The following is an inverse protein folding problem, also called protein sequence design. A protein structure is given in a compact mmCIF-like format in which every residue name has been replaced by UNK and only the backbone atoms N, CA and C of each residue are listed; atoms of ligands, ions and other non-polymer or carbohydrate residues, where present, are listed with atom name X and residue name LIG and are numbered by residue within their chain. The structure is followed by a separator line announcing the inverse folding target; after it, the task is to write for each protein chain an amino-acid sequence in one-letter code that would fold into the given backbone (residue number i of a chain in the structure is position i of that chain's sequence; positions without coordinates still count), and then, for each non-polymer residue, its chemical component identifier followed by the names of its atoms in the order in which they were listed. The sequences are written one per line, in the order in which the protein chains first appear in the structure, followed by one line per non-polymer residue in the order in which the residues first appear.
data_IF_600082122894
#
_entry.id   IF_600082122894
#
_cell.length_a   1.000
_cell.length_b   1.000
_cell.length_c   1.000
_cell.angle_alpha   90.00
_cell.angle_beta   90.00
_cell.angle_gamma   90.00
#
_symmetry.space_group_name_H-M   'P 1'
#
loop_
_entity.id
_entity.type
_entity.pdbx_description
1 polymer ?
#
# COMPACT_ATOMS: atom_id res chain seq x y z
N UNK A 1 -14.56 3.99 -17.79
CA UNK A 1 -14.45 4.31 -18.07
C UNK A 1 -14.10 3.74 -19.76
N UNK A 2 -14.96 4.18 -21.16
CA UNK A 2 -14.63 4.01 -21.95
C UNK A 2 -13.92 5.08 -23.03
N UNK A 3 -12.17 5.17 -22.97
CA UNK A 3 -11.84 6.03 -23.37
C UNK A 3 -11.80 6.07 -25.36
N UNK A 4 -12.72 4.97 -25.74
CA UNK A 4 -12.47 4.67 -27.42
C UNK A 4 -13.93 5.77 -27.89
N UNK A 5 -14.84 6.21 -26.13
CA UNK A 5 -15.75 6.62 -26.54
C UNK A 5 -15.57 8.30 -26.27
N UNK A 6 -14.46 8.88 -25.28
CA UNK A 6 -14.15 10.05 -25.44
C UNK A 6 -13.82 10.78 -26.39
N UNK A 7 -14.16 11.63 -27.54
CA UNK A 7 -14.52 12.30 -28.27
C UNK A 7 -14.83 13.86 -27.73
N UNK A 8 -13.92 14.69 -27.84
CA UNK A 8 -14.18 16.04 -27.20
C UNK A 8 -15.11 16.52 -26.90
N UNK A 9 -16.58 15.68 -27.53
CA UNK A 9 -17.84 16.85 -27.28
C UNK A 9 -18.90 15.97 -26.67
N UNK A 10 -18.86 14.44 -26.07
CA UNK A 10 -19.44 14.25 -25.34
C UNK A 10 -18.75 13.52 -24.17
N UNK A 11 -18.56 13.57 -23.02
CA UNK A 11 -17.61 13.05 -22.35
C UNK A 11 -18.73 11.97 -21.32
N UNK A 12 -20.39 12.69 -21.50
CA UNK A 12 -21.53 11.54 -20.78
C UNK A 12 -21.58 10.37 -21.28
N UNK A 13 -21.16 9.68 -22.54
CA UNK A 13 -20.92 8.63 -23.34
C UNK A 13 -19.58 7.83 -22.90
N UNK A 14 -18.95 8.39 -21.94
CA UNK A 14 -17.61 7.72 -21.20
C UNK A 14 -17.99 6.73 -20.03
N UNK A 15 -18.29 6.99 -19.43
CA UNK A 15 -18.58 6.03 -18.10
C UNK A 15 -19.42 4.41 -18.83
N UNK A 16 -19.05 3.96 -18.15
CA UNK A 16 -19.40 2.50 -18.73
C UNK A 16 -20.79 2.15 -17.65
N UNK A 17 -20.35 2.67 -15.98
CA UNK A 17 -21.74 2.84 -15.42
C UNK A 17 -21.11 3.15 -13.75
N UNK A 18 -22.58 3.87 -13.60
CA UNK A 18 -22.42 4.01 -11.80
C UNK A 18 -23.18 3.75 -11.05
N UNK A 19 -22.70 3.16 -9.81
CA UNK A 19 -22.91 2.58 -8.80
C UNK A 19 -23.01 3.10 -8.02
N UNK A 20 -24.24 3.13 -6.61
CA UNK A 20 -24.76 3.82 -5.58
C UNK A 20 -24.67 2.80 -4.70
N UNK A 21 -24.64 3.32 -3.26
CA UNK A 21 -24.77 2.73 -2.30
C UNK A 21 -26.56 2.23 -2.11
N UNK A 22 -26.38 1.13 -1.76
CA UNK A 22 -28.35 0.51 -1.62
C UNK A 22 -28.45 0.23 -3.20
N UNK A 23 -27.76 0.28 -3.86
CA UNK A 23 -28.29 0.30 -5.76
C UNK A 23 -28.45 -1.62 -5.36
N UNK A 24 -29.43 -1.97 -6.17
CA UNK A 24 -29.87 -3.44 -5.62
C UNK A 24 -29.84 -3.85 -7.48
N UNK A 25 -29.21 -4.26 -7.84
CA UNK A 25 -28.70 -4.79 -9.65
C UNK A 25 -28.71 -6.67 -9.83
N UNK A 26 -29.78 -6.58 -10.88
CA UNK A 26 -29.88 -7.72 -11.02
C UNK A 26 -31.36 -7.97 -11.92
N UNK A 27 -30.93 -8.48 -13.16
CA UNK A 27 -32.50 -8.82 -14.12
C UNK A 27 -33.34 -10.16 -13.51
N UNK A 28 -34.57 -9.56 -12.94
CA UNK A 28 -35.50 -10.70 -13.00
C UNK A 28 -35.55 -11.43 -11.77
N UNK A 29 -35.47 -10.48 -10.55
CA UNK A 29 -35.62 -10.73 -9.00
C UNK A 29 -34.84 -12.09 -8.56
N UNK A 30 -34.03 -12.57 -9.33
CA UNK A 30 -32.84 -13.43 -8.74
C UNK A 30 -31.48 -13.36 -8.86
N UNK A 31 -30.90 -13.54 -7.13
CA UNK A 31 -29.28 -13.40 -7.28
C UNK A 31 -29.26 -11.07 -7.61
N UNK A 32 -30.31 -11.03 -6.79
CA UNK A 32 -29.63 -9.72 -6.36
C UNK A 32 -28.51 -9.18 -5.40
N UNK A 33 -27.17 -8.38 -5.86
CA UNK A 33 -27.01 -8.06 -4.83
C UNK A 33 -26.82 -6.82 -4.68
N UNK A 34 -26.87 -6.45 -3.34
CA UNK A 34 -26.74 -5.26 -2.82
C UNK A 34 -25.37 -4.62 -2.89
N UNK A 35 -25.50 -3.36 -3.28
CA UNK A 35 -24.36 -2.77 -2.74
C UNK A 35 -24.29 -1.90 -1.83
N UNK A 36 -23.06 -2.50 -1.14
CA UNK A 36 -22.91 -1.70 0.06
C UNK A 36 -21.48 -0.90 0.39
N UNK A 37 -21.83 0.20 0.36
CA UNK A 37 -20.14 1.17 -0.13
C UNK A 37 -20.34 2.17 0.93
N UNK A 38 -18.62 2.40 1.83
CA UNK A 38 -18.81 2.94 2.85
C UNK A 38 -17.73 4.15 2.16
N UNK A 39 -16.58 4.91 2.54
CA UNK A 39 -15.78 6.35 1.83
C UNK A 39 -14.69 5.29 0.81
N UNK A 40 -15.11 5.41 -0.65
CA UNK A 40 -14.20 4.47 -1.67
C UNK A 40 -13.24 5.22 -2.18
N UNK A 41 -12.52 5.77 -1.40
CA UNK A 41 -11.15 6.95 -1.79
C UNK A 41 -10.22 5.30 -2.10
N UNK A 42 -9.86 4.00 -1.99
CA UNK A 42 -9.42 3.17 -2.70
C UNK A 42 -9.04 3.26 -4.37
N UNK A 43 -7.67 2.73 -4.45
CA UNK A 43 -7.77 2.32 -6.10
C UNK A 43 -8.41 1.47 -6.38
N UNK A 44 -8.95 1.05 -7.60
CA UNK A 44 -9.75 -0.19 -8.42
C UNK A 44 -8.51 -0.77 -9.16
N UNK A 45 -8.50 -1.98 -8.96
CA UNK A 45 -8.06 -2.67 -10.09
C UNK A 45 -8.03 -3.48 -11.11
N UNK A 46 -7.20 -3.69 -12.29
CA UNK A 46 -8.13 -4.36 -13.16
C UNK A 46 -7.45 -5.79 -13.67
N UNK A 47 -8.33 -6.76 -13.72
CA UNK A 47 -7.75 -7.95 -14.44
C UNK A 47 -8.23 -8.80 -14.99
N UNK A 48 -7.85 -9.89 -15.91
CA UNK A 48 -8.46 -10.78 -16.30
C UNK A 48 -9.02 -11.75 -15.74
N UNK A 49 -9.78 -12.44 -15.09
CA UNK A 49 -10.66 -13.50 -14.56
C UNK A 49 -10.39 -14.66 -15.02
N UNK A 50 -10.56 -15.57 -14.53
CA UNK A 50 -10.56 -17.31 -14.91
C UNK A 50 -12.16 -17.62 -15.57
N UNK A 51 -12.79 -16.55 -15.94
CA UNK A 51 -13.92 -16.79 -16.41
C UNK A 51 -13.73 -16.33 -17.79
N UNK A 52 -12.58 -15.48 -18.43
CA UNK A 52 -12.25 -14.93 -19.22
C UNK A 52 -12.39 -13.74 -19.91
N UNK A 53 -13.08 -12.73 -18.70
CA UNK A 53 -13.41 -11.83 -18.36
C UNK A 53 -12.37 -10.74 -17.86
N UNK A 54 -12.75 -9.37 -18.41
CA UNK A 54 -12.15 -8.76 -18.02
C UNK A 54 -12.86 -7.40 -17.37
N UNK A 55 -12.53 -7.30 -15.57
CA UNK A 55 -13.16 -6.97 -14.58
C UNK A 55 -12.79 -6.15 -13.66
N UNK A 56 -13.06 -5.42 -13.24
CA UNK A 56 -12.71 -4.38 -11.81
C UNK A 56 -13.07 -4.72 -11.05
N UNK A 57 -11.94 -4.68 -10.00
CA UNK A 57 -12.12 -5.19 -8.52
C UNK A 57 -12.26 -3.93 -7.74
N UNK A 58 -12.83 -3.91 -6.83
CA UNK A 58 -12.90 -2.76 -6.17
C UNK A 58 -13.36 -3.06 -4.68
N UNK A 59 -12.94 -2.65 -3.89
CA UNK A 59 -13.39 -2.07 -2.42
C UNK A 59 -14.26 -2.05 -1.71
N UNK A 60 -14.95 -2.29 -0.54
CA UNK A 60 -16.35 -1.59 -0.11
C UNK A 60 -15.91 -0.58 0.10
N UNK A 61 -14.79 0.02 0.38
CA UNK A 61 -14.49 1.22 0.64
C UNK A 61 -14.03 1.42 2.56
N UNK A 62 -13.68 2.56 3.40
CA UNK A 62 -14.20 2.88 4.69
C UNK A 62 -15.26 2.97 5.64
N UNK A 63 -15.50 2.88 6.78
CA UNK A 63 -16.44 3.27 7.87
C UNK A 63 -16.12 4.39 8.05
N UNK A 64 -16.92 5.50 8.03
CA UNK A 64 -17.05 6.74 8.57
C UNK A 64 -16.43 7.16 9.81
N UNK A 65 -17.01 7.02 11.20
CA UNK A 65 -16.78 6.91 12.28
C UNK A 65 -16.76 5.66 13.39
N UNK A 66 -17.46 4.86 13.32
CA UNK A 66 -17.51 3.75 13.48
C UNK A 66 -17.35 2.41 12.99
N UNK A 67 -15.81 2.12 13.10
CA UNK A 67 -15.33 0.72 12.36
C UNK A 67 -16.30 -0.24 12.41
N UNK A 68 -17.05 -0.43 13.75
CA UNK A 68 -17.57 -1.52 13.68
C UNK A 68 -19.31 -1.28 13.58
N UNK A 69 -19.47 -0.52 12.61
CA UNK A 69 -20.55 0.05 12.07
C UNK A 69 -20.89 -1.30 11.41
N UNK A 70 -22.18 -2.03 11.42
CA UNK A 70 -22.93 -2.95 10.57
C UNK A 70 -23.20 -2.26 9.34
N UNK A 71 -23.37 -1.01 8.84
CA UNK A 71 -23.77 -0.17 8.06
C UNK A 71 -22.55 -0.49 6.79
N UNK A 72 -21.37 -0.52 7.39
CA UNK A 72 -20.42 -0.67 6.37
C UNK A 72 -19.91 -1.83 5.92
N UNK A 73 -20.60 -2.89 5.16
CA UNK A 73 -19.44 -4.39 4.83
C UNK A 73 -18.24 -4.43 4.39
N UNK A 74 -17.31 -5.16 5.14
CA UNK A 74 -16.25 -5.64 4.29
C UNK A 74 -16.39 -6.32 3.42
N UNK A 75 -16.45 -5.84 1.68
CA UNK A 75 -16.36 -6.54 0.72
C UNK A 75 -15.45 -6.75 -0.55
N UNK A 76 -15.11 -7.37 -1.19
CA UNK A 76 -14.44 -7.05 -2.20
C UNK A 76 -15.61 -7.64 -3.31
N UNK A 77 -15.99 -6.23 -4.71
CA UNK A 77 -16.97 -6.11 -5.53
C UNK A 77 -15.97 -6.35 -7.08
N UNK A 78 -16.43 -7.50 -7.39
CA UNK A 78 -15.86 -7.83 -8.96
C UNK A 78 -16.82 -7.11 -10.34
N UNK A 79 -16.52 -5.77 -11.17
CA UNK A 79 -17.37 -5.93 -12.00
C UNK A 79 -16.85 -6.01 -13.57
N UNK A 80 -17.49 -6.84 -14.16
CA UNK A 80 -17.54 -7.30 -15.62
C UNK A 80 -17.25 -5.60 -16.37
N UNK A 81 -16.00 -5.47 -17.22
CA UNK A 81 -15.94 -4.54 -18.16
C UNK A 81 -16.62 -4.38 -19.01
N UNK A 82 -16.84 -5.60 -19.94
CA UNK A 82 -17.71 -5.72 -20.86
C UNK A 82 -19.09 -5.49 -20.55
N UNK A 83 -19.69 -5.31 -19.34
CA UNK A 83 -21.21 -5.17 -19.30
C UNK A 83 -21.56 -3.96 -18.95
N UNK A 84 -22.46 -2.92 -19.18
CA UNK A 84 -22.79 -1.98 -18.82
C UNK A 84 -23.84 -1.35 -18.08
N UNK A 85 -24.07 -2.65 -17.53
CA UNK A 85 -25.75 -2.69 -16.52
C UNK A 85 -25.33 -2.49 -14.98
N UNK A 86 -23.84 -2.45 -14.44
CA UNK A 86 -23.30 -1.91 -12.91
C UNK A 86 -23.78 -3.15 -12.19
N UNK A 87 -23.62 -4.32 -12.85
CA UNK A 87 -24.17 -5.70 -11.77
C UNK A 87 -22.87 -5.84 -11.54
N UNK A 88 -22.49 -6.42 -10.27
CA UNK A 88 -21.21 -7.23 -9.88
C UNK A 88 -21.18 -8.63 -9.97
N UNK A 89 -20.29 -9.10 -11.27
CA UNK A 89 -20.18 -11.03 -11.49
C UNK A 89 -20.09 -11.36 -9.80
N UNK A 90 -19.37 -10.75 -9.05
CA UNK A 90 -19.53 -10.86 -7.41
C UNK A 90 -19.54 -9.95 -6.79
N UNK A 91 -20.10 -10.36 -5.18
CA UNK A 91 -19.79 -9.57 -4.15
C UNK A 91 -19.09 -10.68 -3.13
N UNK A 92 -17.87 -10.75 -2.85
CA UNK A 92 -17.23 -11.51 -1.59
C UNK A 92 -17.36 -10.68 -0.49
N UNK A 93 -18.09 -11.45 0.34
CA UNK A 93 -18.39 -10.72 1.56
C UNK A 93 -17.78 -11.13 2.72
N UNK A 94 -16.63 -10.86 3.59
CA UNK A 94 -15.87 -10.89 4.78
C UNK A 94 -17.25 -11.19 5.83
N UNK A 95 -17.45 -12.02 6.43
CA UNK A 95 -18.28 -12.30 7.13
C UNK A 95 -18.11 -11.62 8.73
N UNK A 96 -17.14 -11.72 9.35
CA UNK A 96 -16.23 -11.00 10.34
C UNK A 96 -15.38 -9.47 10.24
N UNK A 97 -15.22 -8.92 9.02
CA UNK A 97 -14.57 -8.04 8.54
C UNK A 97 -14.99 -6.70 9.53
N UNK A 98 -14.35 -5.81 9.52
CA UNK A 98 -14.42 -4.59 10.70
C UNK A 98 -14.09 -3.56 9.77
N UNK A 99 -14.96 -2.32 9.52
CA UNK A 99 -14.00 -0.80 9.08
C UNK A 99 -14.41 -0.86 7.52
N UNK A 100 -14.71 -1.92 6.39
CA UNK A 100 -14.47 -1.91 5.09
C UNK A 100 -13.43 -2.42 4.80
N UNK A 101 -13.09 -2.48 3.41
CA UNK A 101 -12.37 -3.14 2.59
C UNK A 101 -11.01 -2.04 2.56
N UNK A 102 -9.71 -1.70 2.33
CA UNK A 102 -8.89 -1.08 1.50
C UNK A 102 -8.68 -1.62 0.45
N UNK A 103 -7.95 -0.73 -0.17
CA UNK A 103 -7.98 -0.82 -2.11
C UNK A 103 -6.97 -2.72 -2.18
N UNK A 104 -7.60 -3.59 -3.19
CA UNK A 104 -6.81 -4.47 -3.23
C UNK A 104 -5.92 -4.92 -3.87
N UNK A 105 -5.05 -5.57 -3.76
CA UNK A 105 -3.50 -5.86 -4.59
C UNK A 105 -4.22 -7.38 -5.52
N UNK A 106 -3.63 -7.30 -6.89
CA UNK A 106 -4.48 -8.63 -7.39
C UNK A 106 -2.96 -9.63 -7.71
N UNK A 107 -2.83 -10.59 -7.71
CA UNK A 107 -2.08 -11.74 -8.43
C UNK A 107 -2.55 -12.84 -8.69
N UNK A 108 -1.39 -12.23 -9.85
CA UNK A 108 -1.56 -13.82 -10.78
C UNK A 108 -0.01 -14.95 -10.89
N UNK A 109 -0.48 -15.79 -10.20
CA UNK A 109 0.11 -16.87 -9.46
C UNK A 109 1.02 -17.78 -10.42
N UNK A 110 0.52 -17.71 -11.59
CA UNK A 110 1.41 -18.78 -12.48
C UNK A 110 1.88 -17.92 -13.80
N UNK A 111 1.52 -17.00 -13.61
CA UNK A 111 1.90 -15.54 -14.88
C UNK A 111 1.51 -16.09 -15.97
N UNK A 112 0.11 -16.77 -16.07
CA UNK A 112 -0.64 -16.93 -17.73
C UNK A 112 -1.30 -15.58 -17.83
N UNK A 113 -1.06 -14.54 -16.76
CA UNK A 113 -2.32 -13.57 -17.27
C UNK A 113 -3.58 -13.02 -16.93
N UNK A 114 -3.85 -14.34 -15.73
CA UNK A 114 -5.20 -14.20 -15.79
C UNK A 114 -4.96 -13.91 -13.46
N UNK A 115 -5.74 -13.19 -13.00
CA UNK A 115 -5.78 -13.01 -11.51
C UNK A 115 -6.18 -14.20 -10.55
N UNK A 116 -5.37 -15.30 -10.06
CA UNK A 116 -5.91 -16.10 -8.76
C UNK A 116 -5.88 -15.53 -7.61
N UNK A 117 -5.40 -14.80 -7.30
CA UNK A 117 -5.81 -14.08 -5.41
C UNK A 117 -5.59 -13.12 -5.79
N UNK A 118 -6.30 -12.66 -4.53
CA UNK A 118 -6.97 -10.89 -4.17
C UNK A 118 -5.83 -10.96 -2.62
N UNK A 119 -5.49 -9.37 -2.09
CA UNK A 119 -5.12 -9.13 -0.98
C UNK A 119 -5.74 -8.01 -0.85
N UNK A 120 -6.35 -7.54 0.70
CA UNK A 120 -6.56 -6.61 0.77
C UNK A 120 -6.88 -6.45 2.20
N UNK A 121 -6.57 -5.11 3.43
CA UNK A 121 -6.63 -5.22 4.60
C UNK A 121 -8.13 -4.49 4.94
N UNK A 122 -8.34 -4.22 6.13
CA UNK A 122 -9.76 -3.33 6.67
C UNK A 122 -8.88 -2.45 8.04
N UNK A 123 -10.23 -1.52 8.01
CA UNK A 123 -9.52 -0.96 9.34
C UNK A 123 -9.52 -1.32 10.53
N UNK A 124 -10.14 -2.54 10.91
CA UNK A 124 -10.40 -3.40 11.86
C UNK A 124 -8.87 -3.74 12.05
N UNK A 125 -7.86 -3.80 10.97
CA UNK A 125 -6.31 -4.69 11.23
C UNK A 125 -6.39 -5.87 10.80
N UNK A 126 -7.20 -6.60 9.63
CA UNK A 126 -7.44 -7.60 9.20
C UNK A 126 -6.69 -7.62 7.88
N UNK A 127 -6.16 -8.46 7.52
CA UNK A 127 -5.60 -8.71 6.02
C UNK A 127 -6.47 -10.27 5.76
N UNK A 128 -6.84 -10.13 4.31
CA UNK A 128 -7.54 -11.19 3.74
C UNK A 128 -7.12 -11.57 2.55
N UNK A 129 -7.30 -12.93 2.18
CA UNK A 129 -6.77 -13.58 0.83
C UNK A 129 -8.04 -13.88 0.41
N UNK A 130 -8.17 -13.34 -1.05
CA UNK A 130 -9.67 -13.74 -1.48
C UNK A 130 -9.39 -14.72 -2.94
N UNK A 131 -9.36 -16.12 -2.98
CA UNK A 131 -9.31 -17.18 -3.74
C UNK A 131 -10.32 -16.81 -5.22
N UNK A 132 -9.68 -16.54 -6.09
CA UNK A 132 -10.21 -16.28 -7.58
C UNK A 132 -9.72 -17.13 -8.60
N UNK A 133 -9.22 -18.18 -8.40
CA UNK A 133 -8.26 -19.10 -9.10
C UNK A 133 -9.70 -20.17 -9.91
N UNK A 134 -11.31 -20.05 -9.29
CA UNK A 134 -12.12 -20.89 -9.86
C UNK A 134 -12.77 -20.01 -10.81
N UNK A 135 -13.09 -20.97 -12.16
CA UNK A 135 -13.67 -20.04 -13.32
C UNK A 135 -15.08 -19.80 -13.14
N UNK A 136 -15.68 -20.33 -11.70
CA UNK A 136 -17.46 -20.49 -11.44
C UNK A 136 -17.20 -18.93 -10.39
N UNK A 137 -17.40 -17.82 -10.58
CA UNK A 137 -16.82 -17.06 -9.55
C UNK A 137 -18.06 -17.09 -8.12
N UNK A 138 -19.11 -17.89 -8.00
CA UNK A 138 -19.90 -17.96 -7.11
C UNK A 138 -18.93 -19.18 -5.80
N UNK A 139 -18.00 -19.59 -7.03
CA UNK A 139 -16.72 -20.07 -5.60
C UNK A 139 -15.76 -19.63 -5.56
N UNK A 140 -15.89 -18.55 -5.78
CA UNK A 140 -14.88 -17.45 -4.59
C UNK A 140 -14.87 -17.65 -3.75
N UNK A 141 -13.57 -17.71 -2.62
CA UNK A 141 -14.23 -18.09 -1.31
C UNK A 141 -13.06 -16.29 -0.66
N UNK A 142 -12.79 -16.50 0.30
CA UNK A 142 -12.20 -15.31 1.28
C UNK A 142 -11.59 -15.60 2.63
N UNK A 143 -10.49 -15.67 2.98
CA UNK A 143 -9.73 -16.39 4.18
C UNK A 143 -8.94 -15.19 5.05
N UNK A 144 -9.18 -14.86 6.46
CA UNK A 144 -8.35 -14.34 6.92
C UNK A 144 -6.99 -14.74 7.56
N UNK A 145 -5.88 -14.03 6.94
CA UNK A 145 -4.57 -14.31 6.85
C UNK A 145 -3.56 -13.88 8.25
N UNK A 146 -3.95 -12.46 8.57
CA UNK A 146 -3.16 -11.82 9.49
C UNK A 146 -4.48 -10.94 10.09
N UNK A 147 -4.86 -11.47 11.41
CA UNK A 147 -5.58 -10.23 12.72
C UNK A 147 -4.44 -9.73 13.53
N UNK A 148 -4.49 -8.05 13.36
CA UNK A 148 -3.51 -7.40 14.24
C UNK A 148 -4.43 -6.00 14.77
N UNK A 149 -6.04 -6.05 14.82
CA UNK A 149 -5.96 -5.13 15.49
C UNK A 149 -5.76 -3.42 15.19
N UNK A 150 -4.74 -3.06 14.41
CA UNK A 150 -4.49 -1.76 13.71
C UNK A 150 -4.99 -2.02 12.32
N UNK A 151 -5.42 -0.68 12.23
CA UNK A 151 -6.02 -0.10 10.74
C UNK A 151 -5.18 -0.38 9.62
N UNK A 152 -5.87 -1.13 8.62
CA UNK A 152 -5.06 -1.67 7.81
C UNK A 152 -5.66 -0.48 6.41
N UNK A 153 -5.06 1.08 6.00
CA UNK A 153 -5.47 1.75 5.15
C UNK A 153 -5.10 1.57 3.48
N UNK A 154 -3.94 0.93 3.41
CA UNK A 154 -3.11 1.07 2.15
C UNK A 154 -3.53 -0.19 1.42
N UNK A 155 -3.24 -0.48 0.02
CA UNK A 155 -3.18 -1.47 -0.41
C UNK A 155 -1.65 -2.49 -0.21
N UNK A 156 -1.70 -3.71 -0.12
CA UNK A 156 -0.22 -4.85 0.13
C UNK A 156 0.46 -4.40 -0.97
N UNK A 157 1.54 -4.78 -0.81
CA UNK A 157 2.40 -5.45 -1.67
C UNK A 157 3.01 -6.88 -1.52
N UNK A 158 3.04 -7.65 -2.75
CA UNK A 158 3.15 -8.84 -2.73
C UNK A 158 5.09 -9.19 -3.54
N UNK A 159 5.55 -9.76 -2.44
CA UNK A 159 7.27 -10.10 -2.98
C UNK A 159 7.31 -11.71 -3.05
N UNK A 160 7.56 -12.37 -4.31
CA UNK A 160 7.59 -13.66 -4.37
C UNK A 160 9.00 -13.81 -3.81
N UNK A 161 8.65 -15.28 -3.04
CA UNK A 161 10.31 -15.74 -2.83
C UNK A 161 10.07 -17.64 -3.58
N UNK A 162 11.16 -17.77 -3.22
CA UNK A 162 11.28 -19.23 -3.93
C UNK A 162 10.22 -20.25 -3.58
N UNK A 163 9.73 -20.35 -2.39
CA UNK A 163 8.55 -21.29 -2.33
C UNK A 163 6.98 -20.91 -1.46
N UNK A 164 7.27 -18.87 -1.37
CA UNK A 164 6.26 -18.53 -0.66
C UNK A 164 5.93 -17.22 -1.17
N UNK A 165 4.99 -16.42 -1.08
CA UNK A 165 4.56 -14.94 -1.28
C UNK A 165 4.83 -14.47 0.53
N UNK A 166 5.26 -12.86 0.10
CA UNK A 166 5.25 -11.77 1.44
C UNK A 166 4.05 -11.22 0.69
N UNK A 167 3.04 -11.58 1.82
CA UNK A 167 2.35 -9.84 1.60
C UNK A 167 2.45 -9.06 2.75
N UNK A 168 3.02 -7.68 1.98
CA UNK A 168 4.14 -6.78 3.05
C UNK A 168 2.84 -5.48 2.81
N UNK A 169 2.46 -4.94 4.32
CA UNK A 169 1.70 -3.72 4.44
C UNK A 169 1.96 -3.19 5.69
N UNK A 170 1.54 -1.84 5.97
CA UNK A 170 1.63 -1.34 7.07
C UNK A 170 0.31 -1.19 8.02
N UNK A 171 0.25 -0.64 8.95
CA UNK A 171 -0.66 0.16 9.67
C UNK A 171 -0.74 1.63 10.04
N UNK A 172 -1.89 2.13 10.24
CA UNK A 172 -1.96 3.53 10.24
C UNK A 172 -3.60 3.80 9.13
N UNK A 173 -3.57 4.82 9.97
CA UNK A 173 -5.31 5.69 8.73
C UNK A 173 -4.63 6.86 9.52
N UNK A 174 -5.24 7.97 8.37
CA UNK A 174 -5.19 9.22 8.27
C UNK A 174 -6.77 10.05 7.48
N UNK A 175 -7.48 8.95 7.82
CA UNK A 175 -8.87 9.18 7.00
C UNK A 175 -9.78 10.02 8.00
N UNK A 176 -9.05 10.09 9.12
CA UNK A 176 -10.11 11.15 10.00
C UNK A 176 -9.02 12.44 10.52
N UNK A 177 -9.56 13.45 11.64
CA UNK A 177 -9.10 14.29 12.40
C UNK A 177 -8.25 13.64 13.19
N UNK A 178 -9.19 12.96 14.27
CA UNK A 178 -8.37 11.61 15.39
C UNK A 178 -7.35 10.98 14.57
N UNK A 179 -7.35 10.64 13.30
CA UNK A 179 -6.84 9.63 12.88
C UNK A 179 -4.83 10.36 12.63
N UNK A 180 -5.59 11.44 12.62
CA UNK A 180 -3.88 12.22 12.16
C UNK A 180 -3.15 12.98 13.26
N UNK A 181 -4.41 13.41 14.34
CA UNK A 181 -3.61 13.64 15.89
C UNK A 181 -2.91 12.30 16.53
N UNK A 182 -3.34 11.26 16.08
CA UNK A 182 -3.52 10.06 17.31
C UNK A 182 -1.82 9.90 16.99
N UNK A 183 -1.02 9.21 18.17
CA UNK A 183 0.10 8.72 18.45
C UNK A 183 -0.05 7.26 18.49
N UNK A 184 -1.00 6.28 18.60
CA UNK A 184 -0.91 4.91 18.31
C UNK A 184 0.10 4.46 17.76
N UNK A 185 0.18 3.32 18.35
CA UNK A 185 1.58 2.42 17.94
C UNK A 185 1.31 1.51 16.57
N UNK A 186 1.82 1.95 15.58
CA UNK A 186 2.06 1.01 14.39
C UNK A 186 3.14 -0.15 13.82
N UNK A 187 2.69 -0.64 13.00
CA UNK A 187 4.00 -1.83 12.68
C UNK A 187 3.92 -1.67 10.33
N UNK A 188 5.01 -2.34 10.31
CA UNK A 188 4.88 -2.99 8.91
C UNK A 188 5.11 -4.50 9.26
N UNK A 189 4.49 -5.17 8.33
CA UNK A 189 4.42 -6.71 8.83
C UNK A 189 5.05 -6.94 7.16
N UNK A 190 5.23 -8.20 6.96
CA UNK A 190 5.71 -8.98 6.21
C UNK A 190 4.50 -10.46 6.36
N UNK A 191 3.64 -11.39 5.88
CA UNK A 191 3.09 -12.11 6.01
C UNK A 191 3.45 -13.21 5.19
N UNK A 192 3.84 -14.67 5.35
CA UNK A 192 4.50 -15.27 4.49
C UNK A 192 2.50 -16.25 4.46
N UNK A 193 2.70 -16.42 2.80
CA UNK A 193 1.49 -16.67 2.10
C UNK A 193 2.04 -18.02 1.33
N UNK A 194 1.42 -19.41 1.91
CA UNK A 194 2.09 -20.66 0.85
C UNK A 194 1.23 -20.97 -0.24
N UNK A 195 0.33 -20.37 -1.03
CA UNK A 195 -0.34 -20.27 -1.90
C UNK A 195 -1.52 -21.60 -1.29
N UNK A 196 -1.42 -22.21 -0.02
CA UNK A 196 -2.67 -23.01 -0.34
C UNK A 196 -3.43 -22.42 0.84
N UNK A 197 -3.99 -21.07 1.31
CA UNK A 197 -4.70 -19.91 1.89
C UNK A 197 -4.78 -20.85 3.32
N UNK A 198 -4.44 -21.21 4.23
CA UNK A 198 -4.06 -21.84 5.37
C UNK A 198 -3.43 -21.24 6.44
N UNK A 199 -2.46 -20.29 6.14
CA UNK A 199 -2.00 -19.08 6.59
C UNK A 199 -3.03 -18.84 7.48
N UNK A 200 -2.76 -18.76 8.96
CA UNK A 200 -3.55 -17.24 9.75
C UNK A 200 -2.40 -16.82 10.91
N UNK A 201 -2.23 -15.80 10.99
CA UNK A 201 -1.42 -15.00 12.03
C UNK A 201 -1.93 -14.10 12.61
N UNK A 202 -2.05 -14.23 13.76
CA UNK A 202 -3.10 -13.36 14.97
C UNK A 202 -1.64 -13.06 16.15
N UNK A 203 -1.62 -11.62 16.03
CA UNK A 203 -0.44 -10.49 16.69
C UNK A 203 -1.03 -10.40 18.51
N UNK A 204 -0.56 -10.08 19.01
CA UNK A 204 -1.10 -9.26 20.34
C UNK A 204 -0.06 -8.34 21.01
N UNK A 205 -0.62 -6.84 20.93
CA UNK A 205 -0.07 -5.60 20.90
C UNK A 205 0.90 -5.81 19.96
N UNK A 206 0.67 -6.10 19.05
CA UNK A 206 1.14 -5.86 17.56
C UNK A 206 2.22 -6.84 17.38
N UNK A 207 2.48 -7.94 18.11
CA UNK A 207 3.80 -8.95 17.34
C UNK A 207 3.69 -10.35 17.98
N UNK A 208 4.36 -11.18 18.02
CA UNK A 208 4.06 -12.81 18.37
C UNK A 208 3.71 -13.60 17.15
N UNK A 209 2.80 -14.37 17.34
CA UNK A 209 1.85 -14.89 16.13
C UNK A 209 2.73 -15.61 15.16
N UNK A 210 4.69 -16.09 15.54
CA UNK A 210 4.98 -16.70 14.50
C UNK A 210 6.01 -15.50 14.03
N UNK A 211 6.37 -14.31 14.67
CA UNK A 211 6.75 -13.21 13.49
C UNK A 211 7.56 -13.19 14.12
N UNK A 212 9.47 -12.58 12.86
CA UNK A 212 10.35 -11.98 13.35
C UNK A 212 10.30 -11.00 13.76
N UNK A 213 10.58 -10.15 14.99
CA UNK A 213 10.44 -8.96 15.49
C UNK A 213 11.41 -8.56 14.85
N UNK A 214 11.63 -7.32 14.11
CA UNK A 214 12.94 -6.43 13.62
C UNK A 214 12.64 -4.96 14.56
N UNK A 215 14.02 -4.63 14.94
CA UNK A 215 14.74 -3.11 15.81
C UNK A 215 14.55 -2.29 14.49
N UNK A 216 13.60 -1.20 14.77
CA UNK A 216 14.00 -0.13 13.67
C UNK A 216 14.65 1.12 14.56
N UNK A 217 15.86 1.31 14.00
CA UNK A 217 16.56 2.37 15.19
C UNK A 217 16.51 3.67 13.96
N UNK A 218 16.12 4.95 14.96
CA UNK A 218 16.81 5.90 14.68
C UNK A 218 17.74 6.90 15.05
N UNK A 219 18.93 7.30 14.21
CA UNK A 219 20.43 8.16 14.70
C UNK A 219 20.41 8.77 13.62
N UNK A 220 20.80 10.35 14.20
CA UNK A 220 20.76 11.42 13.30
C UNK A 220 20.03 11.93 12.17
N UNK A 221 18.24 11.50 12.71
CA UNK A 221 16.94 11.83 12.30
C UNK A 221 17.19 10.74 10.91
N UNK A 222 18.08 9.66 10.94
CA UNK A 222 17.84 8.41 9.61
C UNK A 222 17.02 7.72 10.56
N UNK A 223 16.37 6.69 10.11
CA UNK A 223 15.79 5.47 10.13
C UNK A 223 16.72 4.42 9.54
N UNK A 224 16.76 3.24 10.48
CA UNK A 224 17.47 1.73 9.63
C UNK A 224 16.88 0.85 10.77
N UNK A 225 16.99 -0.27 10.03
CA UNK A 225 16.86 -2.02 10.67
C UNK A 225 18.07 -2.18 10.93
N UNK A 226 18.18 -2.84 12.51
CA UNK A 226 19.03 -3.44 12.85
C UNK A 226 19.51 -5.18 12.12
N UNK A 227 20.13 -5.77 11.98
CA UNK A 227 20.07 -6.92 11.84
C UNK A 227 19.31 -7.50 12.95
N UNK A 228 18.24 -7.97 12.67
CA UNK A 228 17.32 -8.82 13.60
C UNK A 228 18.07 -9.77 14.95
N UNK A 229 17.30 -10.22 15.74
CA UNK A 229 17.40 -11.53 16.61
C UNK A 229 17.71 -12.99 15.68
N UNK A 230 18.34 -13.34 15.87
CA UNK A 230 19.09 -15.00 15.51
C UNK A 230 17.72 -15.85 15.00
N UNK A 231 16.01 -15.63 15.22
CA UNK A 231 15.19 -16.01 15.12
C UNK A 231 15.08 -15.93 13.53
N UNK A 232 14.38 -16.89 13.03
CA UNK A 232 13.84 -16.91 11.43
C UNK A 232 12.25 -16.98 12.04
N UNK A 233 11.56 -15.99 11.44
CA UNK A 233 9.73 -15.95 11.64
C UNK A 233 9.42 -17.09 10.94
N UNK A 234 8.78 -18.13 11.65
CA UNK A 234 8.46 -19.26 10.56
C UNK A 234 6.88 -18.65 9.94
N UNK A 235 6.18 -17.43 10.20
CA UNK A 235 4.87 -16.75 9.57
C UNK A 235 5.26 -15.88 8.94
N UNK A 236 6.24 -14.99 9.10
CA UNK A 236 6.78 -13.58 8.58
C UNK A 236 7.51 -13.20 9.42
N UNK A 237 7.61 -11.91 9.56
CA UNK A 237 7.93 -10.44 10.19
C UNK A 237 7.21 -9.42 10.36
N UNK A 238 8.04 -8.77 11.00
CA UNK A 238 7.18 -7.10 12.25
C UNK A 238 7.88 -6.45 12.33
N UNK A 239 8.11 -5.30 11.73
CA UNK A 239 8.92 -3.88 12.07
C UNK A 239 7.99 -3.27 12.83
N UNK A 240 8.37 -2.67 13.81
CA UNK A 240 7.34 -1.35 15.48
C UNK A 240 8.27 -0.72 14.63
N UNK A 241 7.07 0.66 14.63
CA UNK A 241 7.35 1.85 13.94
C UNK A 241 7.47 2.49 15.43
N UNK A 242 7.97 3.80 15.41
CA UNK A 242 7.49 4.75 16.45
C UNK A 242 6.76 5.33 16.70
N UNK A 243 6.34 6.15 17.66
CA UNK A 243 5.12 6.70 18.04
C UNK A 243 4.75 7.70 17.11
N UNK A 244 3.45 7.74 16.95
CA UNK A 244 2.83 8.57 16.01
C UNK A 244 3.17 8.18 14.22
N UNK A 245 4.42 7.65 14.17
CA UNK A 245 4.50 6.93 12.86
C UNK A 245 3.28 6.07 12.37
N UNK A 246 3.45 6.25 11.01
CA UNK A 246 2.12 5.07 10.38
C UNK A 246 2.62 4.81 8.54
N UNK A 247 1.79 3.76 7.92
CA UNK A 247 2.00 3.20 6.59
C UNK A 247 0.44 3.90 5.99
N UNK A 248 0.33 4.82 4.78
CA UNK A 248 -0.77 4.79 4.87
C UNK A 248 -0.90 4.71 2.96
N UNK A 249 0.20 4.51 2.59
CA UNK A 249 0.70 4.26 0.95
C UNK A 249 0.78 2.98 1.08
N UNK A 250 0.85 2.76 -0.53
CA UNK A 250 0.98 1.20 -0.80
C UNK A 250 2.30 0.81 -1.04
N UNK A 251 2.75 -0.18 -0.06
CA UNK A 251 4.42 0.03 0.11
C UNK A 251 5.25 -0.95 -2.13
N UNK A 252 6.29 -0.45 -2.51
CA UNK A 252 6.82 -0.82 -3.56
C UNK A 252 7.51 -1.75 -3.16
N UNK A 253 7.36 -2.91 -3.96
CA UNK A 253 8.58 -4.02 -3.86
C UNK A 253 9.44 -4.42 -5.75
N UNK A 254 10.79 -4.21 -5.47
CA UNK A 254 11.45 -4.43 -6.62
C UNK A 254 12.61 -5.55 -5.57
N UNK A 255 13.43 -6.43 -6.51
CA UNK A 255 14.24 -7.08 -6.22
C UNK A 255 14.49 -7.80 -5.13
N UNK A 256 13.65 -7.68 -4.39
CA UNK A 256 13.15 -8.97 -3.11
C UNK A 256 13.51 -7.73 -1.91
N UNK A 257 13.19 -6.42 -2.33
CA UNK A 257 13.03 -4.87 -1.37
C UNK A 257 11.96 -4.51 -1.39
N UNK A 258 11.39 -4.20 -0.24
CA UNK A 258 10.25 -3.54 0.18
C UNK A 258 10.32 -1.94 0.11
N UNK A 259 9.74 -1.07 0.00
CA UNK A 259 10.18 0.27 -0.22
C UNK A 259 8.71 0.72 1.12
N UNK A 260 8.77 1.48 1.79
CA UNK A 260 7.80 1.35 2.48
C UNK A 260 7.68 3.42 3.09
N UNK A 261 7.08 4.16 2.89
CA UNK A 261 6.83 5.60 3.01
C UNK A 261 6.00 5.32 4.26
N UNK A 262 7.37 5.94 5.54
CA UNK A 262 6.33 6.28 6.51
C UNK A 262 6.20 8.03 7.25
N UNK A 263 5.25 7.96 7.41
CA UNK A 263 4.41 9.48 7.66
C UNK A 263 4.21 9.59 9.04
N UNK A 264 4.36 10.70 9.77
CA UNK A 264 4.64 11.28 10.93
C UNK A 264 4.00 12.76 10.93
N UNK A 265 2.16 12.84 10.98
CA UNK A 265 2.30 14.43 11.19
C UNK A 265 2.77 15.02 12.37
N UNK A 266 2.95 16.16 12.32
CA UNK A 266 3.07 17.35 12.86
C UNK A 266 2.29 17.18 14.11
N UNK A 267 2.61 17.95 15.60
CA UNK A 267 1.52 18.13 16.67
C UNK A 267 0.75 19.45 16.54
N UNK A 268 0.85 19.97 15.39
CA UNK A 268 -0.13 21.02 15.05
C UNK A 268 -1.12 20.90 13.72
N UNK A 269 -1.06 19.33 13.31
CA UNK A 269 -1.59 18.84 12.06
C UNK A 269 -1.30 19.52 11.28
N UNK A 270 -0.50 20.51 10.89
CA UNK A 270 -0.27 21.14 9.72
C UNK A 270 1.04 20.10 9.09
N UNK A 271 1.03 19.56 8.55
CA UNK A 271 2.52 19.30 7.78
C UNK A 271 2.59 17.74 8.14
N UNK A 272 3.46 16.94 7.72
CA UNK A 272 4.22 15.48 8.00
C UNK A 272 5.36 14.99 7.93
N UNK A 273 6.56 14.70 8.91
CA UNK A 273 7.76 13.89 9.06
C UNK A 273 7.53 12.76 7.80
N UNK A 274 8.45 12.52 6.91
CA UNK A 274 8.05 11.21 6.26
C UNK A 274 9.51 10.83 5.98
N UNK A 275 9.48 9.35 5.36
CA UNK A 275 11.16 8.78 5.50
C UNK A 275 10.23 7.30 4.47
N UNK A 276 11.45 7.21 3.96
CA UNK A 276 11.40 5.59 2.93
C UNK A 276 12.38 4.99 3.69
N UNK A 277 11.34 3.91 4.07
CA UNK A 277 12.18 2.78 4.51
C UNK A 277 12.39 1.38 3.43
N UNK A 278 13.88 1.05 3.42
CA UNK A 278 13.77 -0.12 2.45
C UNK A 278 14.17 -0.95 3.30
N UNK A 279 13.10 -2.22 3.15
CA UNK A 279 13.22 -3.65 3.96
C UNK A 279 13.31 -5.02 3.17
N UNK A 280 14.65 -5.61 3.48
CA UNK A 280 14.46 -7.16 2.88
C UNK A 280 13.40 -7.48 3.19
N UNK A 281 12.66 -7.96 1.74
CA UNK A 281 11.33 -9.12 2.02
C UNK A 281 11.03 -9.99 2.78
N UNK A 282 12.34 -11.16 2.50
CA UNK A 282 12.37 -12.20 3.26
C UNK A 282 12.55 -12.42 4.79
N UNK A 283 13.09 -11.56 5.62
CA UNK A 283 13.18 -11.44 6.99
C UNK A 283 12.70 -10.24 7.69
N UNK A 284 12.32 -9.24 6.90
CA UNK A 284 12.09 -7.42 7.36
C UNK A 284 13.01 -7.09 7.80
N UNK A 285 14.22 -7.27 7.68
CA UNK A 285 15.58 -6.77 7.94
C UNK A 285 16.02 -5.56 6.87
N UNK A 286 17.64 -5.40 7.38
CA UNK A 286 18.70 -4.22 6.22
C UNK A 286 18.80 -4.79 4.84
N UNK A 287 18.90 -4.23 4.15
CA UNK A 287 19.12 -4.26 2.73
C UNK A 287 20.27 -5.12 2.86
N UNK A 288 20.96 -6.07 1.86
CA UNK A 288 21.77 -6.99 1.41
C UNK A 288 22.21 -6.09 0.30
N UNK A 289 23.85 -6.69 -0.31
CA UNK A 289 24.07 -6.41 -2.12
C UNK A 289 23.83 -6.60 -2.68
N UNK A 290 22.74 -7.48 -2.59
CA UNK A 290 21.52 -8.25 -3.47
C UNK A 290 20.48 -7.54 -3.44
N UNK A 291 19.58 -6.65 -2.83
CA UNK A 291 19.00 -5.76 -2.49
C UNK A 291 18.57 -4.69 -4.04
N UNK A 292 17.73 -4.38 -4.33
CA UNK A 292 17.15 -2.86 -4.86
C UNK A 292 17.67 -1.72 -3.98
N UNK A 293 18.53 -0.50 -4.88
CA UNK A 293 19.36 0.37 -4.18
C UNK A 293 18.38 1.80 -4.52
N UNK A 294 18.25 2.70 -3.71
CA UNK A 294 17.22 3.89 -4.07
C UNK A 294 18.42 4.50 -5.05
N UNK A 295 17.64 5.31 -5.74
CA UNK A 295 18.67 6.17 -6.67
C UNK A 295 17.61 7.85 -6.22
N UNK A 296 18.90 8.25 -5.51
CA UNK A 296 18.53 10.00 -5.09
C UNK A 296 18.33 10.94 -6.89
N UNK A 297 17.83 11.61 -6.99
CA UNK A 297 17.90 12.01 -8.86
C UNK A 297 18.97 12.92 -8.99
N UNK A 298 19.46 13.53 -7.65
CA UNK A 298 20.60 14.68 -7.79
C UNK A 298 22.24 13.91 -7.17
N UNK A 299 22.01 12.58 -7.08
CA UNK A 299 22.96 11.95 -6.07
C UNK A 299 24.46 11.67 -7.03
N UNK A 300 25.06 12.65 -6.65
CA UNK A 300 26.79 12.19 -7.04
C UNK A 300 27.00 10.41 -6.88
N UNK A 301 26.50 9.30 -7.85
CA UNK A 301 27.21 8.21 -7.53
C UNK A 301 26.82 7.93 -6.33
N UNK A 302 26.09 8.16 -5.38
CA UNK A 302 26.58 7.68 -3.87
C UNK A 302 25.35 6.47 -3.93
N UNK A 303 25.38 5.43 -3.10
CA UNK A 303 24.83 3.73 -2.81
C UNK A 303 24.34 4.26 -1.42
N UNK A 304 23.06 3.81 -1.51
CA UNK A 304 22.58 3.44 -0.22
C UNK A 304 22.68 2.44 0.28
N UNK A 305 23.43 2.16 1.36
CA UNK A 305 24.13 0.77 1.82
C UNK A 305 22.95 0.09 2.64
N UNK A 306 21.81 0.51 3.61
CA UNK A 306 20.59 0.33 4.24
C UNK A 306 19.67 1.10 4.16
N UNK A 307 18.48 1.08 4.61
CA UNK A 307 17.50 1.66 5.21
C UNK A 307 17.34 3.34 5.40
N UNK A 308 16.94 4.04 5.19
CA UNK A 308 17.25 5.40 5.41
C UNK A 308 18.37 6.60 5.07
N UNK A 309 19.40 5.48 4.34
CA UNK A 309 21.07 6.13 4.15
C UNK A 309 21.19 5.68 2.68
N UNK A 310 21.61 6.82 2.64
CA UNK A 310 23.21 6.60 1.75
C UNK A 310 24.58 6.84 1.62
N UNK A 311 25.33 6.40 1.28
CA UNK A 311 27.01 6.97 1.59
C UNK A 311 27.49 8.10 0.58
N UNK A 312 27.97 8.56 1.14
CA UNK A 312 28.67 10.02 -0.21
C UNK A 312 29.80 9.27 -0.71
N UNK A 313 30.41 10.07 -1.68
CA UNK A 313 31.37 9.36 -2.48
C UNK A 313 32.78 10.15 -1.40
N UNK A 314 32.52 10.93 -0.23
CA UNK A 314 33.64 10.97 0.33
C UNK A 314 33.19 9.64 2.02
N UNK A 315 32.77 8.91 1.94
CA UNK A 315 32.05 7.87 2.94
C UNK A 315 31.12 8.72 4.06
N UNK A 316 30.71 9.65 3.49
CA UNK A 316 29.77 10.31 4.78
C UNK A 316 28.41 9.61 4.78
N UNK A 317 27.90 9.23 5.73
CA UNK A 317 26.46 8.83 5.81
C UNK A 317 25.31 10.08 5.79
N UNK A 318 24.45 9.98 4.37
CA UNK A 318 23.33 10.78 4.92
C UNK A 318 21.95 10.43 4.45
N UNK A 319 21.04 10.84 4.98
CA UNK A 319 19.63 10.32 4.40
C UNK A 319 19.01 10.35 3.47
N UNK A 320 18.41 9.19 2.62
CA UNK A 320 17.78 9.02 1.49
C UNK A 320 16.91 10.41 1.42
N UNK A 321 17.48 11.18 0.36
CA UNK A 321 16.07 12.45 -0.51
C UNK A 321 17.35 14.17 0.07
N UNK A 322 18.32 13.73 1.25
CA UNK A 322 19.20 14.66 1.72
C UNK A 322 20.14 14.74 0.50
N UNK A 323 21.11 15.86 0.31
CA UNK A 323 22.09 15.82 -0.28
C UNK A 323 23.37 16.56 0.39
N UNK A 324 24.47 16.69 0.20
CA UNK A 324 25.44 17.82 0.72
C UNK A 324 25.79 18.60 -0.02
N UNK A 325 25.58 19.98 0.76
CA UNK A 325 26.29 21.26 -0.33
C UNK A 325 26.74 21.98 1.20
N UNK A 326 27.85 22.44 0.24
CA UNK A 326 28.92 23.08 1.21
C UNK A 326 29.20 22.38 2.53
N UNK A 327 29.65 21.45 2.36
CA UNK A 327 29.87 20.87 3.73
C UNK A 327 28.86 20.37 4.39
N UNK A 328 27.60 20.56 4.48
CA UNK A 328 26.54 20.47 5.27
C UNK A 328 25.48 19.84 4.58
N UNK A 329 24.87 18.35 5.54
CA UNK A 329 23.76 17.57 5.28
C UNK A 329 22.27 19.04 5.14
N UNK A 330 22.30 19.11 3.69
CA UNK A 330 20.79 20.04 3.53
C UNK A 330 19.75 19.03 2.96
N UNK A 331 18.64 18.43 3.86
CA UNK A 331 17.13 18.24 3.37
C UNK A 331 16.39 19.12 3.50
N UNK A 332 15.45 18.56 1.86
CA UNK A 332 14.65 20.16 1.58
C UNK A 332 13.68 20.32 1.95
N UNK A 333 13.48 21.64 2.97
CA UNK A 333 12.72 21.41 3.36
C UNK A 333 11.03 21.38 2.90
N UNK A 334 9.81 21.11 2.97
CA UNK A 334 8.76 20.81 2.54
C UNK A 334 8.78 19.79 1.90
N UNK A 335 9.30 18.96 1.43
CA UNK A 335 9.33 17.56 0.63
C UNK A 335 8.18 16.50 1.97
N UNK A 336 7.61 15.89 0.84
CA UNK A 336 7.09 14.87 1.43
C UNK A 336 6.69 13.52 0.99
N UNK A 337 7.39 12.61 0.97
CA UNK A 337 7.39 11.75 0.05
C UNK A 337 6.31 11.10 0.17
N UNK A 338 5.71 10.40 -0.79
CA UNK A 338 4.58 9.69 -1.27
C UNK A 338 4.57 8.40 -1.30
N UNK A 339 4.47 8.00 -2.96
CA UNK A 339 4.83 6.44 -2.95
C UNK A 339 5.91 6.64 -3.87
N UNK A 340 7.15 5.29 -3.62
CA UNK A 340 8.37 5.53 -4.46
C UNK A 340 7.87 4.89 -5.62
N UNK A 341 8.56 5.17 -6.80
CA UNK A 341 8.28 4.53 -8.28
C UNK A 341 9.42 3.98 -8.84
N UNK A 342 9.26 3.07 -9.28
CA UNK A 342 10.73 2.12 -9.73
C UNK A 342 10.36 2.28 -11.32
N UNK A 343 11.82 2.66 -11.47
CA UNK A 343 12.39 3.04 -12.91
C UNK A 343 13.38 1.56 -13.40
N UNK A 344 13.05 1.06 -14.58
CA UNK A 344 13.84 0.08 -15.00
C UNK A 344 14.86 0.86 -16.18
N UNK A 345 15.88 1.22 -16.30
CA UNK A 345 16.69 1.53 -17.61
C UNK A 345 16.92 0.31 -18.63
N UNK A 346 16.32 0.58 -19.17
CA UNK A 346 16.56 0.08 -20.85
C UNK A 346 17.80 -0.94 -21.23
N UNK A 347 18.86 0.49 -20.95
CA UNK A 347 20.86 -0.29 -20.98
C UNK A 347 20.72 -0.92 -20.03
N UNK A 348 21.44 -2.32 -20.77
CA UNK A 348 22.27 -3.14 -20.07
C UNK A 348 23.01 -2.85 -19.05
N UNK A 349 23.78 -1.92 -19.39
CA UNK A 349 24.47 -1.45 -18.52
C UNK A 349 24.33 -1.00 -17.23
N UNK A 350 23.15 -0.36 -16.95
CA UNK A 350 22.28 0.16 -15.71
C UNK A 350 21.97 -0.52 -14.84
N UNK A 351 22.04 -0.75 -13.39
CA UNK A 351 21.26 -2.01 -12.66
C UNK A 351 19.93 -0.93 -12.37
N UNK A 352 18.97 -1.77 -12.25
CA UNK A 352 17.65 -1.41 -11.87
C UNK A 352 17.56 -0.10 -10.70
N UNK A 353 17.32 0.85 -10.82
CA UNK A 353 17.18 1.92 -9.93
C UNK A 353 15.63 2.32 -9.52
N UNK A 354 15.95 3.20 -8.11
CA UNK A 354 14.57 3.22 -8.00
C UNK A 354 15.04 5.06 -7.67
N UNK A 355 13.77 6.08 -8.50
CA UNK A 355 13.30 7.44 -7.47
C UNK A 355 12.08 7.79 -6.99
N UNK A 356 12.18 8.26 -5.87
CA UNK A 356 11.22 8.65 -5.39
C UNK A 356 11.42 9.93 -5.79
N UNK A 357 9.63 10.35 -6.08
CA UNK A 357 9.34 11.91 -6.48
C UNK A 357 8.55 12.12 -5.04
N UNK A 358 9.05 13.64 -5.01
CA UNK A 358 7.65 14.42 -4.21
C UNK A 358 7.00 14.19 -4.31
N UNK A 359 5.68 14.34 -4.19
CA UNK A 359 4.41 15.11 -4.95
C UNK A 359 4.16 13.92 -6.23
N UNK A 360 3.11 13.22 -6.12
CA UNK A 360 2.31 12.14 -6.77
C UNK A 360 2.55 12.73 -8.47
N UNK A 361 3.22 13.26 -9.21
CA UNK A 361 3.69 13.93 -10.29
C UNK A 361 4.19 12.87 -11.13
N UNK A 362 3.14 11.61 -11.96
CA UNK A 362 3.90 11.01 -12.71
C UNK A 362 4.41 11.63 -14.43
N UNK A 363 4.82 12.42 -14.18
CA UNK A 363 5.16 13.61 -15.23
C UNK A 363 7.00 14.00 -15.29
N UNK A 364 7.95 13.20 -15.53
CA UNK A 364 8.43 13.57 -15.38
C UNK A 364 9.61 14.77 -16.61
N UNK A 365 9.69 15.39 -15.85
CA UNK A 365 10.70 17.35 -16.15
C UNK A 365 11.46 17.38 -14.64
N UNK A 366 12.50 17.38 -14.57
CA UNK A 366 12.94 18.09 -13.37
C UNK A 366 12.38 19.51 -12.88
N UNK A 367 11.36 19.75 -12.89
CA UNK A 367 11.14 20.97 -12.12
C UNK A 367 12.26 21.13 -10.33
N UNK A 368 12.83 22.50 -10.73
CA UNK A 368 13.18 22.77 -9.99
C UNK A 368 12.97 22.77 -8.69
N UNK A 369 13.27 22.75 -7.40
CA UNK A 369 12.62 22.44 -6.23
C UNK A 369 12.18 24.07 -5.42
N UNK A 370 13.01 24.64 -6.04
CA UNK A 370 13.54 26.15 -5.22
C UNK A 370 11.73 26.88 -6.09
N UNK A 371 11.31 26.60 -6.88
CA UNK A 371 10.06 27.42 -7.61
C UNK A 371 9.04 27.28 -7.33
N UNK A 372 8.86 26.21 -6.58
CA UNK A 372 7.33 26.15 -5.69
C UNK A 372 7.37 26.69 -4.49
N UNK A 373 6.47 27.45 -4.50
CA UNK A 373 6.26 28.46 -3.42
C UNK A 373 4.72 27.52 -3.06
N UNK A 374 4.44 27.14 -1.80
CA UNK A 374 3.40 26.65 -1.21
C UNK A 374 2.21 27.25 -1.86
N UNK A 375 1.44 26.80 -3.17
CA UNK A 375 -0.31 27.27 -2.47
C UNK A 375 -0.73 27.20 -1.66
N UNK A 376 -1.76 28.76 -1.61
CA UNK A 376 -2.11 29.14 -0.60
C UNK A 376 -3.24 28.18 0.02
N UNK A 377 -3.57 27.28 -0.26
CA UNK A 377 -4.85 26.34 0.09
C UNK A 377 -4.48 24.99 0.83
N UNK A 378 -3.55 25.29 1.85
CA UNK A 378 -3.54 23.93 2.75
C UNK A 378 -4.35 24.49 3.73
N UNK A 379 -5.44 24.21 3.90
CA UNK A 379 -6.16 24.19 4.97
C UNK A 379 -6.00 23.22 5.95
N UNK A 380 -5.14 23.92 6.86
CA UNK A 380 -4.30 23.01 8.17
C UNK A 380 -5.97 22.84 8.86
N UNK A 381 -6.15 21.81 9.48
CA UNK A 381 -7.19 21.40 10.74
C UNK A 381 -6.55 22.47 11.65
N UNK A 382 -7.51 23.47 11.98
CA UNK A 382 -7.12 24.40 13.43
C UNK A 382 -8.11 23.72 14.30
N UNK A 383 -7.34 23.65 15.21
CA UNK A 383 -7.93 23.24 16.29
C UNK A 383 -9.07 24.87 17.15
N UNK A 384 -10.52 24.52 16.86
CA UNK A 384 -11.11 25.45 17.52
C UNK A 384 -11.41 25.47 18.91
N UNK A 385 -11.07 25.68 20.12
CA UNK A 385 -11.24 25.72 21.09
C UNK A 385 -12.53 25.60 21.58
#
# INVERSE_FOLDING_TARGET
LDLSKINGNYPAAAPLFDVKNGDKNGKNGKNRVEVELGYTVGTPQIGKTQNGKYAAFLASGYAAKQIASQENKTALYVYDLGNTLGTPIAKIEVKDGKGGLSSPTLVDKDLDGIVDIAYAGDRGGNMYRFDLSNSDPSKWSVSTIFEGGKPITSAPAVSRLADKRVVIFGTGSDLSEEDVVGKDQQYIYGIFDDDKGTVKVTVQNGTGGGLLEQVLKEENKTLFLNKGSDGSGSKGWVVKLKEGQRVTVKPTVVLRTAFVTIRKYKDDGCGADTAILGINTADGGALTPRSARPIVPEANKDVAQYSGHKTTSKGKSIPIGCMEKGGKTVCPNGYVYDKPVNVRYLDETETDGFSTTADGDAGGSGIDPADRRPGKNNRCFSKKG
#
